data_IF_059088088070
#
_entry.id   IF_059088088070
#
_cell.length_a   1.000
_cell.length_b   1.000
_cell.length_c   1.000
_cell.angle_alpha   90.00
_cell.angle_beta   90.00
_cell.angle_gamma   90.00
#
_symmetry.space_group_name_H-M   'P 1'
#
loop_
_entity.id
_entity.type
_entity.pdbx_description
1 polymer ?
#
# COMPACT_ATOMS: atom_id res chain seq x y z
N UNK A 1 8.75 -15.23 -19.67
CA UNK A 1 7.68 -14.90 -19.98
C UNK A 1 7.67 -13.59 -19.34
N UNK A 2 6.40 -12.27 -19.63
CA UNK A 2 6.69 -11.36 -18.76
C UNK A 2 6.15 -11.50 -17.74
N UNK A 3 6.40 -10.50 -16.63
CA UNK A 3 5.98 -10.50 -15.07
C UNK A 3 4.68 -10.12 -15.42
N UNK A 4 3.93 -11.26 -13.84
CA UNK A 4 2.36 -10.43 -13.73
C UNK A 4 2.53 -9.10 -12.73
N UNK A 5 1.06 -8.43 -13.35
CA UNK A 5 0.59 -7.05 -12.62
C UNK A 5 -0.63 -7.36 -12.18
N UNK A 6 -0.93 -7.04 -11.14
CA UNK A 6 -2.22 -6.25 -10.41
C UNK A 6 -2.00 -5.17 -9.91
N UNK A 7 -3.42 -4.55 -10.55
CA UNK A 7 -4.05 -3.04 -10.43
C UNK A 7 -4.78 -2.68 -9.08
N UNK A 8 -4.84 -3.37 -8.43
CA UNK A 8 -5.99 -2.93 -7.38
C UNK A 8 -5.25 -3.68 -5.67
N UNK A 9 -4.72 -3.67 -4.92
CA UNK A 9 -3.76 -4.31 -4.03
C UNK A 9 -3.99 -3.83 -2.54
N UNK A 10 -3.85 -4.41 -1.59
CA UNK A 10 -4.13 -3.83 -0.39
C UNK A 10 -2.91 -5.13 0.38
N UNK A 11 -1.72 -4.34 0.21
CA UNK A 11 -0.75 -4.90 1.07
C UNK A 11 0.23 -4.91 2.32
N UNK A 12 -0.45 -3.84 2.98
CA UNK A 12 -1.34 -3.88 4.54
C UNK A 12 -1.98 -4.54 5.21
N UNK A 13 -2.70 -5.35 4.63
CA UNK A 13 -3.63 -5.95 5.34
C UNK A 13 -3.24 -8.09 5.66
N UNK A 14 -3.51 -7.66 6.88
CA UNK A 14 -2.53 -8.91 7.49
C UNK A 14 -3.65 -10.19 7.83
N UNK A 15 -5.02 -10.29 6.70
CA UNK A 15 -5.72 -11.49 6.37
C UNK A 15 -6.77 -11.68 7.63
N UNK A 16 -6.81 -10.70 8.23
CA UNK A 16 -7.33 -10.65 9.87
C UNK A 16 -8.79 -9.79 9.56
N UNK A 17 -9.14 -9.59 10.71
CA UNK A 17 -10.32 -8.46 11.50
C UNK A 17 -10.00 -7.29 10.61
N UNK A 18 -10.99 -6.49 9.82
CA UNK A 18 -10.95 -5.30 9.19
C UNK A 18 -10.91 -4.12 10.27
N UNK A 19 -11.94 -4.48 11.00
CA UNK A 19 -11.84 -2.82 12.55
C UNK A 19 -10.69 -3.04 13.36
N UNK A 20 -10.16 -4.09 13.60
CA UNK A 20 -8.73 -4.08 13.93
C UNK A 20 -7.34 -4.13 13.11
N UNK A 21 -7.55 -3.66 12.08
CA UNK A 21 -6.50 -3.19 10.79
C UNK A 21 -5.72 -2.02 11.49
N UNK A 22 -6.22 -1.27 11.97
CA UNK A 22 -5.73 0.46 12.30
C UNK A 22 -5.05 0.18 13.84
N UNK A 23 -5.20 -1.22 14.63
CA UNK A 23 -4.71 -1.18 16.11
C UNK A 23 -3.36 -1.96 15.84
N UNK A 24 -2.89 -2.52 14.79
CA UNK A 24 -1.63 -2.93 14.73
C UNK A 24 -0.31 -2.03 15.02
N UNK A 25 0.57 -2.18 15.41
CA UNK A 25 1.76 -1.10 15.87
C UNK A 25 2.61 -1.10 14.29
N UNK A 26 2.89 0.36 14.15
CA UNK A 26 3.74 0.72 12.71
C UNK A 26 4.35 -0.44 12.65
N UNK A 27 5.54 -0.45 13.24
CA UNK A 27 6.75 -1.35 13.23
C UNK A 27 6.02 -2.87 12.49
N UNK A 28 5.11 -3.41 13.52
CA UNK A 28 4.98 -4.94 13.30
C UNK A 28 4.08 -4.97 11.72
N UNK A 29 3.43 -3.54 11.42
CA UNK A 29 2.65 -3.18 9.99
C UNK A 29 3.62 -3.36 8.82
N UNK A 30 5.06 -2.27 8.92
CA UNK A 30 5.80 -2.55 8.43
C UNK A 30 6.26 -3.55 8.09
N UNK A 31 6.53 -4.30 8.72
CA UNK A 31 7.44 -5.75 8.29
C UNK A 31 6.43 -6.91 7.79
N UNK A 32 4.94 -6.60 8.20
CA UNK A 32 4.05 -7.21 7.17
C UNK A 32 3.59 -7.33 6.20
N UNK A 33 3.87 -5.92 6.09
CA UNK A 33 3.69 -5.50 4.40
C UNK A 33 4.70 -5.56 3.51
N UNK A 34 6.29 -5.45 4.22
CA UNK A 34 7.41 -6.06 3.39
C UNK A 34 7.15 -7.90 3.46
N UNK A 35 6.98 -8.54 4.35
CA UNK A 35 6.43 -10.12 3.54
C UNK A 35 5.41 -10.08 2.71
N UNK A 36 4.40 -9.53 2.48
CA UNK A 36 3.24 -9.54 1.80
C UNK A 36 4.10 -8.93 0.69
N UNK A 37 5.16 -8.10 0.09
CA UNK A 37 5.86 -7.91 -0.91
C UNK A 37 6.37 -8.69 -1.36
N UNK A 38 7.20 -9.19 -0.81
CA UNK A 38 8.20 -10.74 -0.93
C UNK A 38 6.88 -11.88 -1.40
N UNK A 39 6.41 -12.06 -0.88
CA UNK A 39 5.78 -13.29 -1.61
C UNK A 39 4.28 -12.94 -3.14
N UNK A 40 4.11 -11.39 -3.04
CA UNK A 40 4.12 -11.11 -4.31
C UNK A 40 4.86 -11.29 -5.13
N UNK A 41 5.91 -10.78 -5.07
CA UNK A 41 7.43 -10.95 -5.93
C UNK A 41 7.59 -12.68 -6.24
N UNK A 42 7.86 -13.57 -5.05
CA UNK A 42 7.52 -14.92 -5.23
C UNK A 42 7.07 -15.42 -6.11
N UNK A 43 5.42 -15.39 -5.36
CA UNK A 43 4.09 -15.80 -6.79
C UNK A 43 4.30 -14.84 -8.18
N UNK A 44 5.27 -14.38 -9.15
CA UNK A 44 5.40 -13.42 -10.18
C UNK A 44 4.78 -12.28 -10.62
N UNK A 45 4.39 -11.49 -9.79
CA UNK A 45 3.65 -10.31 -9.53
C UNK A 45 4.95 -9.27 -9.64
N UNK A 46 5.19 -8.42 -10.76
CA UNK A 46 6.53 -7.68 -10.75
C UNK A 46 5.97 -6.08 -10.52
N UNK A 47 5.01 -5.61 -11.09
CA UNK A 47 4.27 -4.33 -10.48
C UNK A 47 3.12 -4.49 -9.89
N UNK A 48 2.41 -3.90 -9.07
CA UNK A 48 1.63 -3.47 -8.01
C UNK A 48 1.20 -1.94 -7.89
N UNK A 49 -0.31 -1.99 -8.23
CA UNK A 49 -1.09 -0.77 -7.57
C UNK A 49 -1.80 -0.85 -6.27
N UNK A 50 -1.29 -0.18 -5.55
CA UNK A 50 -1.79 0.26 -4.13
C UNK A 50 -3.25 0.92 -4.38
N UNK A 51 -4.76 -0.12 -3.97
CA UNK A 51 -5.63 0.28 -3.69
C UNK A 51 -6.29 1.32 -2.69
N UNK A 52 -5.21 1.36 -1.34
CA UNK A 52 -5.52 1.70 0.24
C UNK A 52 -4.53 0.91 0.85
N UNK A 53 -3.91 2.03 1.87
CA UNK A 53 -3.41 1.54 3.00
C UNK A 53 -3.62 1.64 4.45
N UNK A 54 -3.49 1.22 5.29
CA UNK A 54 -3.89 0.99 6.57
C UNK A 54 -3.56 2.43 7.42
N UNK A 55 -2.30 3.18 6.58
CA UNK A 55 -1.72 3.70 7.23
C UNK A 55 -1.23 5.06 6.14
N UNK A 56 -1.34 6.22 6.59
CA UNK A 56 -0.80 7.25 5.69
C UNK A 56 0.75 7.63 5.19
N UNK A 57 1.46 6.66 5.34
CA UNK A 57 2.78 6.58 4.43
C UNK A 57 3.61 5.52 4.76
N UNK A 58 2.31 4.20 5.31
CA UNK A 58 3.34 3.05 5.19
C UNK A 58 3.72 2.46 4.06
N UNK A 59 2.82 2.39 2.92
CA UNK A 59 3.18 2.12 1.66
C UNK A 59 4.26 2.90 0.62
N UNK A 60 4.24 4.23 1.02
CA UNK A 60 5.20 4.96 0.53
C UNK A 60 6.69 4.63 1.26
N UNK A 61 6.71 4.56 2.14
CA UNK A 61 8.00 3.99 2.88
C UNK A 61 8.23 2.39 2.27
N UNK A 62 7.33 1.70 2.22
CA UNK A 62 8.04 0.07 2.01
C UNK A 62 8.11 0.66 -0.09
N UNK A 63 7.54 0.93 -0.21
CA UNK A 63 8.06 1.00 -2.18
C UNK A 63 9.41 2.35 -2.42
N UNK A 64 9.58 3.10 -0.94
CA UNK A 64 10.92 3.67 -1.10
C UNK A 64 12.15 2.81 -0.80
N UNK A 65 11.65 1.46 -0.01
CA UNK A 65 13.10 1.17 0.46
C UNK A 65 12.67 -0.39 -1.11
N UNK A 66 11.62 -0.39 -1.61
CA UNK A 66 12.30 -1.23 -2.45
C UNK A 66 12.65 -0.47 -4.16
N UNK A 67 12.57 0.57 -4.21
CA UNK A 67 13.29 1.21 -5.03
C UNK A 67 15.03 1.42 -5.05
N UNK A 68 15.11 1.61 -3.55
CA UNK A 68 16.77 1.92 -2.87
C UNK A 68 17.05 0.00 -2.87
N UNK A 69 16.74 -0.75 -3.41
CA UNK A 69 17.04 -2.10 -3.06
C UNK A 69 17.33 -2.74 -2.01
N UNK A 70 16.70 -2.29 -0.86
CA UNK A 70 16.82 -2.62 0.64
C UNK A 70 16.15 -3.89 1.24
N UNK A 71 14.70 -4.01 0.61
CA UNK A 71 13.86 -4.76 0.79
C UNK A 71 13.66 -5.37 -0.74
N UNK A 72 13.54 -6.76 -1.35
CA UNK A 72 12.81 -7.51 -2.18
C UNK A 72 10.98 -7.28 -2.63
N UNK A 73 10.66 -6.84 -3.52
CA UNK A 73 9.34 -6.56 -3.72
C UNK A 73 9.25 -6.13 -5.56
N UNK A 74 7.72 -6.25 -5.97
CA UNK A 74 7.50 -6.27 -6.79
C UNK A 74 7.58 -4.32 -7.10
N UNK A 75 7.62 -3.53 -8.41
CA UNK A 75 7.72 -1.98 -8.74
C UNK A 75 6.38 -1.92 -8.03
N UNK A 76 6.17 -0.86 -7.27
CA UNK A 76 4.76 -0.75 -6.35
C UNK A 76 4.41 1.20 -6.78
N UNK A 77 3.13 0.99 -7.08
CA UNK A 77 2.80 2.60 -6.95
C UNK A 77 2.22 2.33 -5.91
N UNK A 78 2.70 3.35 -4.96
CA UNK A 78 1.99 3.66 -3.36
C UNK A 78 0.50 4.32 -3.56
N UNK A 79 -0.13 3.84 -2.64
CA UNK A 79 -1.36 4.56 -1.84
C UNK A 79 -1.44 5.01 -0.42
N UNK A 80 -2.00 6.25 -0.31
CA UNK A 80 -2.20 6.28 1.50
C UNK A 80 -3.56 5.63 1.97
N UNK A 81 -3.95 5.91 2.90
CA UNK A 81 -5.10 5.86 3.35
C UNK A 81 -6.63 6.16 2.64
N UNK A 82 -8.07 5.31 2.56
CA UNK A 82 -8.59 4.97 1.99
C UNK A 82 -9.44 6.69 2.02
N UNK A 83 -10.15 7.58 1.47
CA UNK A 83 -10.24 8.53 1.48
C UNK A 83 -11.73 8.54 1.53
N UNK A 84 -12.68 8.89 2.45
CA UNK A 84 -14.47 8.89 2.26
C UNK A 84 -14.70 10.03 2.98
N UNK A 85 -15.87 10.45 2.55
CA UNK A 85 -16.54 11.02 3.80
C UNK A 85 -17.36 10.60 4.63
N UNK A 86 -17.42 11.53 5.60
CA UNK A 86 -18.16 10.87 6.95
C UNK A 86 -19.75 10.28 7.21
N UNK A 87 -19.41 8.88 7.71
CA UNK A 87 -20.57 7.99 7.69
C UNK A 87 -20.06 7.21 5.97
N UNK A 88 -19.39 6.75 5.33
CA UNK A 88 -18.96 6.53 4.24
C UNK A 88 -17.42 5.87 3.97
N UNK A 89 -17.22 5.48 5.28
CA UNK A 89 -15.73 4.58 5.35
C UNK A 89 -16.58 3.54 5.77
N UNK A 90 -15.40 2.54 5.32
CA UNK A 90 -14.72 1.07 5.32
C UNK A 90 -14.76 0.26 6.98
N UNK A 91 -13.67 1.16 7.30
CA UNK A 91 -13.44 1.38 8.66
C UNK A 91 -12.76 2.56 8.97
N UNK A 92 -13.01 3.44 10.33
CA UNK A 92 -12.93 4.40 10.71
C UNK A 92 -11.05 5.02 11.10
N UNK A 93 -10.58 3.48 11.59
CA UNK A 93 -9.40 3.66 11.78
C UNK A 93 -8.22 3.21 10.74
N UNK A 94 -8.50 3.08 9.51
CA UNK A 94 -7.78 3.41 8.39
C UNK A 94 -8.52 4.11 7.38
N UNK A 95 -9.30 5.38 7.49
CA UNK A 95 -9.71 6.23 6.37
C UNK A 95 -9.20 7.34 6.78
N UNK A 96 -9.49 8.41 6.04
CA UNK A 96 -9.03 9.49 6.02
C UNK A 96 -9.97 10.51 5.66
N UNK A 97 -10.89 11.33 6.79
CA UNK A 97 -11.71 12.23 6.30
C UNK A 97 -11.43 13.65 5.41
N UNK A 98 -11.43 13.50 4.13
CA UNK A 98 -11.19 15.16 3.79
C UNK A 98 -11.32 15.07 2.41
N UNK A 99 -11.42 16.45 1.72
CA UNK A 99 -11.23 17.01 0.36
C UNK A 99 -10.06 16.98 -0.23
N UNK A 100 -9.48 16.32 -1.02
CA UNK A 100 -8.36 16.84 -2.10
C UNK A 100 -7.17 16.74 -2.09
N UNK A 101 -6.52 16.38 -1.38
CA UNK A 101 -5.00 16.56 -0.74
C UNK A 101 -3.89 15.50 -0.59
N UNK A 102 -4.54 14.33 -1.05
CA UNK A 102 -4.09 12.85 -1.05
C UNK A 102 -3.88 12.48 -2.25
N UNK A 103 -3.98 12.80 -3.05
CA UNK A 103 -4.31 12.32 -4.68
C UNK A 103 -3.02 12.20 -5.08
N UNK A 104 -2.09 13.36 -4.27
CA UNK A 104 -0.26 13.48 -4.80
C UNK A 104 0.78 12.49 -4.90
N UNK A 105 0.14 11.31 -4.62
CA UNK A 105 1.48 10.45 -4.07
C UNK A 105 1.52 9.35 -5.59
N UNK A 106 0.27 8.86 -5.87
CA UNK A 106 -0.12 8.13 -7.02
C UNK A 106 0.11 8.56 -8.34
N UNK A 107 -0.46 9.57 -8.72
CA UNK A 107 0.10 10.75 -9.96
C UNK A 107 1.63 11.49 -10.23
N UNK A 108 2.19 11.78 -8.85
CA UNK A 108 3.59 12.11 -8.80
C UNK A 108 4.51 10.65 -9.41
N UNK A 109 4.25 9.13 -8.73
CA UNK A 109 5.14 8.13 -9.39
C UNK A 109 4.56 7.70 -10.53
N UNK A 110 3.93 7.91 -11.42
CA UNK A 110 3.15 7.23 -12.61
C UNK A 110 3.91 8.21 -13.44
N UNK A 111 4.97 9.46 -13.17
CA UNK A 111 4.95 10.44 -14.63
C UNK A 111 6.93 10.03 -14.25
N UNK A 112 7.23 9.96 -12.74
CA UNK A 112 8.78 9.62 -12.64
C UNK A 112 9.18 8.40 -12.68
N UNK A 113 8.69 7.40 -12.33
CA UNK A 113 9.64 6.11 -12.73
C UNK A 113 9.31 5.55 -14.59
N UNK A 114 11.34 5.52 -14.60
CA UNK A 114 11.90 5.47 -15.57
C UNK A 114 11.08 4.00 -16.36
#
# INVERSE_FOLDING_TARGET
MSGLRDAHEYLTWNGGELNALGELGIAEHALLTAQNMKSYLDSGYTMCFGAASANDRLDVVIRDMINASDIPGPRYLANDMEIAKRDGDLVPGITAYGLFFTLRICLADFIIQP
#
